data_IF_816032628236
#
_entry.id   IF_816032628236
#
_cell.length_a   1.000
_cell.length_b   1.000
_cell.length_c   1.000
_cell.angle_alpha   90.00
_cell.angle_beta   90.00
_cell.angle_gamma   90.00
#
_symmetry.space_group_name_H-M   'P 1'
#
loop_
_entity.id
_entity.type
_entity.pdbx_description
1 polymer ?
#
# COMPACT_ATOMS: atom_id res chain seq x y z
N UNK A 1 24.46 5.89 -7.51
CA UNK A 1 22.77 6.25 -7.88
C UNK A 1 21.82 5.36 -7.19
N UNK A 2 20.98 6.08 -6.48
CA UNK A 2 19.75 5.20 -5.71
C UNK A 2 19.05 4.79 -6.33
N UNK A 3 19.18 2.93 -6.34
CA UNK A 3 17.72 2.70 -7.12
C UNK A 3 16.49 2.44 -6.97
N UNK A 4 15.72 3.04 -8.01
CA UNK A 4 14.29 3.10 -7.44
C UNK A 4 13.61 2.00 -7.03
N UNK A 5 12.78 1.93 -6.15
CA UNK A 5 12.20 0.95 -5.78
C UNK A 5 10.13 0.66 -5.84
N UNK A 6 9.95 -0.07 -6.49
CA UNK A 6 8.22 -0.44 -6.95
C UNK A 6 8.10 -1.40 -5.68
N UNK A 7 7.09 -1.09 -5.27
CA UNK A 7 5.82 -1.98 -4.24
C UNK A 7 4.66 -2.11 -5.14
N UNK A 8 4.41 -3.40 -5.04
CA UNK A 8 3.21 -3.89 -5.45
C UNK A 8 1.96 -4.16 -3.85
N UNK A 9 1.70 -4.05 -3.66
CA UNK A 9 0.32 -4.81 -2.96
C UNK A 9 -0.71 -5.19 -3.34
N UNK A 10 -0.83 -6.44 -3.53
CA UNK A 10 -1.43 -7.20 -3.79
C UNK A 10 -2.77 -7.63 -3.15
N UNK A 11 -3.75 -7.12 -3.25
CA UNK A 11 -4.99 -7.06 -2.38
C UNK A 11 -6.30 -8.10 -3.26
N UNK A 12 -5.64 -9.00 -3.59
CA UNK A 12 -6.32 -10.29 -4.00
C UNK A 12 -7.04 -11.27 -2.43
N UNK A 13 -7.89 -11.58 -2.70
CA UNK A 13 -8.65 -12.12 -1.23
C UNK A 13 -8.61 -13.54 -1.03
N UNK A 14 -7.27 -14.06 -2.03
CA UNK A 14 -6.85 -15.47 -1.82
C UNK A 14 -5.64 -14.55 -1.19
N UNK A 15 -5.24 -15.95 -0.28
CA UNK A 15 -3.94 -16.22 0.66
C UNK A 15 -2.62 -16.54 -0.67
N UNK A 16 -1.62 -16.55 -0.81
CA UNK A 16 -0.17 -17.34 -1.37
C UNK A 16 -0.56 -18.80 -1.51
N UNK A 17 -1.32 -19.43 -0.69
CA UNK A 17 -1.48 -20.90 -1.12
C UNK A 17 -2.42 -20.96 -2.39
N UNK A 18 -3.24 -20.08 -2.96
CA UNK A 18 -4.01 -20.07 -4.00
C UNK A 18 -3.20 -19.11 -5.72
N UNK A 19 -3.32 -19.30 -6.74
CA UNK A 19 -2.93 -18.69 -7.17
C UNK A 19 -4.30 -17.37 -7.69
N UNK A 20 -3.50 -16.11 -8.26
CA UNK A 20 -3.67 -15.14 -8.22
C UNK A 20 -3.90 -14.57 -9.62
N UNK A 21 -4.73 -14.33 -10.19
CA UNK A 21 -4.74 -13.48 -11.37
C UNK A 21 -4.07 -12.27 -11.53
N UNK A 22 -4.88 -11.22 -10.33
CA UNK A 22 -4.21 -10.08 -10.01
C UNK A 22 -2.31 -10.29 -9.84
N UNK A 23 -1.70 -11.00 -9.27
CA UNK A 23 -0.45 -11.42 -9.12
C UNK A 23 0.13 -11.59 -10.39
N UNK A 24 -0.86 -12.39 -11.39
CA UNK A 24 -0.30 -12.22 -12.48
C UNK A 24 0.49 -11.42 -13.67
N UNK A 25 -0.82 -10.70 -13.14
CA UNK A 25 -1.39 -9.12 -14.01
C UNK A 25 0.18 -8.11 -13.39
N UNK A 26 -0.54 -8.14 -12.04
CA UNK A 26 1.05 -7.61 -11.47
C UNK A 26 2.32 -7.82 -11.62
N UNK A 27 2.73 -9.21 -11.85
CA UNK A 27 3.86 -9.48 -12.27
C UNK A 27 4.95 -9.13 -13.71
N UNK A 28 3.53 -8.87 -14.38
CA UNK A 28 4.13 -8.52 -15.90
C UNK A 28 4.15 -6.56 -16.25
N UNK A 29 3.63 -6.14 -15.19
CA UNK A 29 4.29 -4.63 -14.65
C UNK A 29 5.31 -4.69 -13.59
N UNK A 30 6.25 -5.15 -13.15
CA UNK A 30 7.20 -5.57 -12.10
C UNK A 30 7.99 -5.85 -13.13
N UNK A 31 7.84 -7.23 -14.37
CA UNK A 31 9.32 -7.47 -15.08
C UNK A 31 9.67 -6.30 -15.71
N UNK A 32 8.53 -5.67 -16.17
CA UNK A 32 8.61 -4.29 -17.20
C UNK A 32 9.47 -3.25 -16.37
N UNK A 33 9.46 -2.83 -15.18
CA UNK A 33 10.08 -2.25 -14.50
C UNK A 33 11.34 -2.72 -14.11
N UNK A 34 11.53 -4.13 -13.77
CA UNK A 34 12.98 -4.77 -13.24
C UNK A 34 13.94 -4.60 -14.74
N UNK A 35 13.27 -4.22 -15.77
CA UNK A 35 14.32 -3.96 -17.09
C UNK A 35 14.45 -2.74 -16.98
N UNK A 36 14.15 -1.91 -16.44
CA UNK A 36 14.63 -0.37 -16.13
C UNK A 36 15.56 -0.57 -14.64
N UNK A 37 16.51 -1.41 -14.24
CA UNK A 37 16.83 -1.00 -13.07
C UNK A 37 15.96 -1.20 -11.84
N UNK A 38 14.73 -1.20 -12.18
CA UNK A 38 13.96 -0.85 -10.60
C UNK A 38 13.99 -2.34 -9.77
N UNK A 39 14.36 -2.01 -8.21
CA UNK A 39 14.07 -2.85 -7.23
C UNK A 39 12.06 -3.40 -7.33
N UNK A 40 11.97 -4.61 -7.47
CA UNK A 40 10.67 -4.62 -7.26
C UNK A 40 10.68 -5.75 -6.20
N UNK A 41 9.19 -5.31 -5.52
CA UNK A 41 8.82 -5.93 -4.45
C UNK A 41 7.27 -6.28 -4.48
N UNK A 42 6.76 -7.73 -4.46
CA UNK A 42 4.86 -7.80 -3.86
C UNK A 42 4.41 -7.71 -2.36
N UNK A 43 3.70 -7.20 -1.93
CA UNK A 43 3.20 -8.21 -0.57
C UNK A 43 1.68 -8.62 -1.04
N UNK A 44 1.54 -9.99 -0.96
CA UNK A 44 -0.06 -10.31 -0.80
C UNK A 44 -0.65 -9.97 0.20
N UNK A 45 -1.47 -8.75 0.42
CA UNK A 45 -2.18 -8.58 1.40
C UNK A 45 -2.79 -9.59 2.71
N UNK A 46 -3.59 -10.82 1.55
CA UNK A 46 -4.03 -11.66 2.27
C UNK A 46 -3.47 -12.64 3.38
N UNK A 47 -1.92 -12.24 3.08
CA UNK A 47 -1.09 -13.43 4.09
C UNK A 47 -0.79 -12.79 5.27
N UNK A 48 -1.67 -11.40 5.85
CA UNK A 48 -1.20 -10.65 6.90
C UNK A 48 -2.06 -10.57 7.42
N UNK A 49 -2.07 -10.59 9.06
CA UNK A 49 -3.32 -9.71 9.68
C UNK A 49 -3.19 -8.36 9.75
N UNK A 50 -4.08 -7.74 8.56
CA UNK A 50 -4.26 -6.10 8.92
C UNK A 50 -5.39 -6.06 9.52
N UNK A 51 -5.19 -5.28 10.76
CA UNK A 51 -6.71 -4.52 11.29
C UNK A 51 -7.70 -3.22 10.89
N UNK A 52 -8.36 -3.57 10.82
CA UNK A 52 -9.71 -2.56 10.17
C UNK A 52 -9.34 -1.77 10.86
N UNK A 53 -9.20 -0.22 10.28
CA UNK A 53 -9.18 1.01 10.73
C UNK A 53 -8.71 2.14 9.89
N UNK A 54 -7.87 3.09 10.48
CA UNK A 54 -6.68 4.50 9.65
C UNK A 54 -5.83 4.59 10.33
N UNK A 55 -5.62 3.98 11.37
CA UNK A 55 -4.13 4.67 12.21
C UNK A 55 -3.30 3.87 11.25
N UNK A 56 -1.80 4.48 11.93
CA UNK A 56 -0.44 3.56 11.23
C UNK A 56 -0.38 2.49 12.07
N UNK A 57 -0.73 2.29 13.26
CA UNK A 57 -0.67 1.20 13.90
C UNK A 57 -2.35 0.84 14.98
N UNK A 58 -3.14 -0.52 14.75
CA UNK A 58 -3.80 -0.59 15.30
C UNK A 58 -3.93 -1.39 16.80
N UNK A 59 -2.77 -1.60 17.10
CA UNK A 59 -2.20 -3.07 17.97
C UNK A 59 -2.52 -3.77 17.66
N UNK A 60 -2.89 -4.95 18.77
CA UNK A 60 -3.34 -6.40 19.06
C UNK A 60 -2.51 -7.19 17.69
N UNK A 61 -1.83 -7.60 17.44
CA UNK A 61 -1.04 -8.04 16.81
C UNK A 61 -1.24 -7.74 14.78
N UNK A 62 -1.81 -6.04 14.75
CA UNK A 62 -1.94 -5.61 13.47
C UNK A 62 -0.42 -5.58 12.81
N UNK A 63 -0.59 -6.08 11.69
CA UNK A 63 0.80 -6.39 10.77
C UNK A 63 1.21 -5.21 9.90
N UNK A 64 0.08 -4.45 9.55
CA UNK A 64 0.11 -3.37 8.57
C UNK A 64 1.50 -2.33 8.94
N UNK A 65 1.95 -2.05 10.11
CA UNK A 65 3.23 -1.00 11.03
C UNK A 65 4.19 -1.80 9.95
N UNK A 66 4.36 -3.48 9.60
CA UNK A 66 5.56 -3.66 9.15
C UNK A 66 5.37 -3.63 7.23
N UNK A 67 4.09 -3.65 6.59
CA UNK A 67 3.66 -3.72 5.58
C UNK A 67 4.21 -1.90 4.99
N UNK A 68 3.92 -0.92 5.74
CA UNK A 68 3.54 0.20 5.80
C UNK A 68 4.77 0.87 5.84
N UNK A 69 6.27 0.12 6.84
CA UNK A 69 7.89 0.45 6.69
C UNK A 69 7.72 0.42 4.97
N UNK A 70 7.33 -0.88 4.26
CA UNK A 70 7.53 -0.84 3.03
C UNK A 70 7.12 -0.31 2.18
N UNK A 71 5.98 0.32 2.28
CA UNK A 71 5.12 1.33 1.57
C UNK A 71 6.56 2.99 1.90
N UNK A 72 6.80 3.45 2.88
CA UNK A 72 7.62 4.44 3.06
C UNK A 72 9.01 4.57 2.26
N UNK A 73 9.05 3.13 1.92
CA UNK A 73 10.90 3.11 1.45
C UNK A 73 10.13 2.93 -0.23
N UNK A 74 8.61 2.81 -0.71
CA UNK A 74 9.25 2.56 -1.78
C UNK A 74 8.88 4.24 -2.55
N UNK A 75 9.52 4.02 -3.69
CA UNK A 75 9.33 5.43 -4.66
C UNK A 75 8.09 5.11 -5.55
N UNK A 76 7.61 4.01 -6.05
CA UNK A 76 6.93 3.63 -6.66
C UNK A 76 5.62 2.61 -6.13
N UNK A 77 4.57 2.90 -5.42
CA UNK A 77 3.54 1.91 -4.97
C UNK A 77 2.28 1.42 -5.79
N UNK A 78 1.91 0.60 -6.12
CA UNK A 78 0.92 0.02 -7.21
C UNK A 78 0.29 -0.80 -5.99
N UNK A 79 -1.20 -0.33 -6.56
CA UNK A 79 -2.49 -1.27 -5.57
C UNK A 79 -3.21 -2.13 -6.49
N UNK A 80 -2.44 -3.37 -6.57
CA UNK A 80 -3.12 -4.46 -7.42
C UNK A 80 -4.34 -5.40 -6.64
N UNK A 81 -5.55 -4.83 -7.12
CA UNK A 81 -7.24 -5.00 -6.61
C UNK A 81 -7.34 -6.14 -8.18
N UNK A 82 -8.15 -7.67 -7.27
CA UNK A 82 -9.46 -7.95 -8.28
C UNK A 82 -10.84 -6.64 -8.60
N UNK A 83 -11.12 -7.04 -9.29
CA UNK A 83 -12.59 -6.28 -9.55
C UNK A 83 -13.63 -7.50 -9.25
N UNK A 84 -14.99 -7.18 -8.43
CA UNK A 84 -16.36 -8.05 -8.29
C UNK A 84 -17.15 -6.66 -8.58
N UNK A 85 -18.00 -7.10 -9.56
CA UNK A 85 -18.90 -5.90 -9.99
C UNK A 85 -18.97 -4.78 -9.91
N UNK A 86 -17.71 -4.55 -10.68
CA UNK A 86 -16.78 -2.92 -10.39
C UNK A 86 -16.11 -2.66 -9.52
N UNK A 87 -16.27 -3.30 -8.29
CA UNK A 87 -15.66 -2.70 -7.12
C UNK A 87 -14.14 -2.99 -6.72
N UNK A 88 -13.53 -2.95 -6.24
CA UNK A 88 -12.24 -3.12 -5.62
C UNK A 88 -12.27 -4.09 -4.24
N UNK A 89 -11.00 -4.98 -3.63
CA UNK A 89 -11.31 -5.55 -3.17
C UNK A 89 -11.52 -4.99 -1.61
N UNK A 90 -12.20 -5.46 -0.58
CA UNK A 90 -12.31 -4.89 1.24
C UNK A 90 -10.83 -4.48 1.16
N UNK A 91 -9.56 -5.23 0.67
CA UNK A 91 -8.38 -5.59 1.34
C UNK A 91 -7.94 -4.34 0.45
N UNK A 92 -8.09 -4.15 -0.74
CA UNK A 92 -7.68 -2.63 -0.94
C UNK A 92 -8.32 -1.51 -0.57
N UNK A 93 -9.40 -1.40 -0.20
CA UNK A 93 -10.07 -0.42 0.74
C UNK A 93 -9.34 -0.43 1.58
N UNK A 94 -9.52 -1.02 2.70
CA UNK A 94 -8.30 -0.94 3.30
C UNK A 94 -6.60 -0.24 3.55
N UNK A 95 -6.72 -0.89 2.79
CA UNK A 95 -4.76 -0.24 2.42
C UNK A 95 -4.61 0.97 2.23
N UNK A 96 -5.73 1.58 1.22
CA UNK A 96 -5.78 3.07 1.03
C UNK A 96 -6.14 3.62 1.81
N UNK A 97 -7.55 3.21 2.60
CA UNK A 97 -7.79 4.25 3.91
C UNK A 97 -6.62 4.09 5.24
N UNK A 98 -5.58 3.32 5.23
CA UNK A 98 -4.28 3.04 6.18
C UNK A 98 -3.78 3.97 5.64
N UNK A 99 -2.92 3.73 4.21
CA UNK A 99 -2.17 4.79 3.64
C UNK A 99 -2.53 6.55 3.39
N UNK A 100 -3.87 6.55 3.19
CA UNK A 100 -4.85 8.05 3.47
C UNK A 100 -4.08 8.52 4.68
N UNK A 101 -4.51 7.98 6.15
CA UNK A 101 -3.90 8.78 7.16
C UNK A 101 -2.98 9.39 7.46
N UNK A 102 -1.92 8.43 7.06
CA UNK A 102 -0.28 9.01 6.59
C UNK A 102 -0.14 9.86 6.24
N UNK A 103 -0.71 10.28 4.73
CA UNK A 103 -1.14 11.44 3.93
C UNK A 103 -1.30 12.20 4.48
N UNK A 104 -2.66 12.17 5.24
CA UNK A 104 -3.36 13.36 5.91
C UNK A 104 -2.28 14.01 7.35
N UNK A 105 -2.29 13.02 7.88
CA UNK A 105 -0.70 13.47 8.75
C UNK A 105 0.67 14.41 8.60
N UNK A 106 1.46 13.56 7.35
CA UNK A 106 2.15 14.46 6.69
C UNK A 106 1.63 15.64 5.91
N UNK A 107 0.98 15.90 5.18
CA UNK A 107 -0.10 17.14 4.87
C UNK A 107 -0.25 18.15 6.01
N UNK A 108 -0.89 18.01 7.20
CA UNK A 108 -1.03 18.42 8.26
C UNK A 108 0.12 19.46 8.56
N UNK A 109 1.26 18.34 9.04
CA UNK A 109 2.46 18.55 9.68
C UNK A 109 3.69 19.68 8.36
N UNK A 110 3.52 19.47 7.48
CA UNK A 110 3.77 20.20 6.40
C UNK A 110 3.07 21.43 6.07
N UNK A 111 1.89 22.09 6.40
CA UNK A 111 0.88 22.98 6.39
C UNK A 111 0.75 23.52 8.28
N UNK A 112 1.23 23.41 8.74
CA UNK A 112 0.59 23.53 10.27
C UNK A 112 0.76 25.17 10.68
N UNK A 113 1.92 25.75 9.56
CA UNK A 113 1.91 27.40 9.58
C UNK A 113 0.81 28.13 9.12
N UNK A 114 0.47 27.32 7.83
CA UNK A 114 -0.99 27.89 7.36
C UNK A 114 -2.17 27.70 7.96
N UNK A 115 -2.14 26.04 8.39
CA UNK A 115 -3.49 26.43 9.74
C UNK A 115 -3.50 26.91 10.61
N UNK A 116 -2.42 27.78 11.44
CA UNK A 116 -2.42 28.25 12.38
C UNK A 116 -2.95 29.84 12.38
N UNK A 117 -2.08 30.33 11.27
CA UNK A 117 -2.91 31.25 10.50
C UNK A 117 -4.11 31.60 10.13
N UNK A 118 -5.00 30.61 9.77
CA UNK A 118 -6.93 30.67 9.69
C UNK A 118 -6.97 30.24 11.06
N UNK A 119 -6.96 30.01 11.74
CA UNK A 119 -8.09 30.26 13.05
C UNK A 119 -7.71 31.16 14.08
N UNK A 120 -6.96 32.43 13.49
CA UNK A 120 -6.94 33.59 14.10
C UNK A 120 -7.83 34.52 13.16
#
# INVERSE_FOLDING_TARGET
MTSIKALVLNASLKDSSEASHTEALSNEVLETLSKEDVKTETIRLADYNISLGISDDMGEGDEWPQIFKKVKEADILIIGTPLWLGEKSSLATLAIERYMEAVVKRWKMDNLSFITKLAE
#
